data_IF_645460737195
#
_entry.id   IF_645460737195
#
_cell.length_a   1.000
_cell.length_b   1.000
_cell.length_c   1.000
_cell.angle_alpha   90.00
_cell.angle_beta   90.00
_cell.angle_gamma   90.00
#
_symmetry.space_group_name_H-M   'P 1'
#
loop_
_entity.id
_entity.type
_entity.pdbx_description
1 polymer ?
#
# COMPACT_ATOMS: atom_id res chain seq x y z
N UNK A 1 14.71 -25.86 21.00
CA UNK A 1 15.02 -24.69 20.13
C UNK A 1 14.24 -24.32 19.68
N UNK A 2 13.13 -22.94 19.64
CA UNK A 2 12.14 -22.88 19.17
C UNK A 2 11.80 -22.12 18.03
N UNK A 3 11.48 -22.88 17.25
CA UNK A 3 10.93 -22.09 15.75
C UNK A 3 10.63 -20.80 15.81
N UNK A 4 10.83 -19.68 15.26
CA UNK A 4 10.40 -18.48 14.98
C UNK A 4 10.15 -18.13 14.11
N UNK A 5 8.69 -18.77 13.16
CA UNK A 5 8.20 -18.72 12.19
C UNK A 5 8.27 -17.27 11.03
N UNK A 6 9.09 -16.49 10.25
CA UNK A 6 9.12 -15.07 10.40
C UNK A 6 8.47 -15.24 8.64
N UNK A 7 7.21 -15.34 8.36
CA UNK A 7 6.38 -14.87 7.42
C UNK A 7 6.77 -13.53 6.82
N UNK A 8 7.16 -13.77 5.99
CA UNK A 8 7.80 -12.72 4.82
C UNK A 8 6.43 -12.34 4.55
N UNK A 9 5.49 -11.96 4.68
CA UNK A 9 4.32 -10.73 4.01
C UNK A 9 4.08 -10.06 5.12
N UNK A 10 5.15 -8.48 5.05
CA UNK A 10 4.63 -7.13 5.68
C UNK A 10 3.71 -7.10 4.51
N UNK A 11 2.06 -7.20 5.07
CA UNK A 11 0.92 -6.72 4.74
C UNK A 11 1.11 -5.48 4.99
N UNK A 12 1.17 -4.42 3.88
CA UNK A 12 0.92 -3.16 4.54
C UNK A 12 -0.75 -2.62 5.25
N UNK A 13 -0.59 -1.84 6.01
CA UNK A 13 -1.95 -1.19 6.45
C UNK A 13 -2.16 0.05 6.00
N UNK A 14 -2.77 -0.08 5.27
CA UNK A 14 -2.90 1.38 4.59
C UNK A 14 -4.46 2.42 5.49
N UNK A 15 -4.34 3.14 5.98
CA UNK A 15 -5.10 4.29 6.36
C UNK A 15 -5.36 5.43 5.65
N UNK A 16 -7.04 5.42 5.14
CA UNK A 16 -7.24 6.35 4.11
C UNK A 16 -7.21 7.55 5.11
N UNK A 17 -6.83 8.64 4.75
CA UNK A 17 -6.84 10.32 5.10
C UNK A 17 -7.79 10.83 4.70
N UNK A 18 -7.61 11.39 3.23
CA UNK A 18 -8.76 11.73 2.52
C UNK A 18 -9.10 11.42 1.24
N UNK A 19 -10.43 11.29 0.60
CA UNK A 19 -11.47 10.80 -0.44
C UNK A 19 -9.81 10.40 -2.13
N UNK A 20 -8.35 10.91 -1.87
CA UNK A 20 -7.22 10.59 -2.55
C UNK A 20 -6.12 10.69 -1.81
N UNK A 21 -6.13 10.50 -0.76
CA UNK A 21 -4.93 10.25 0.54
C UNK A 21 -5.01 8.98 0.87
N UNK A 22 -3.82 8.54 1.36
CA UNK A 22 -4.18 7.20 2.53
C UNK A 22 -2.28 7.10 3.04
N UNK A 23 -2.01 6.53 4.34
CA UNK A 23 -1.09 6.78 4.72
C UNK A 23 -0.92 5.49 4.93
N UNK A 24 0.71 4.61 5.11
CA UNK A 24 1.12 3.24 5.64
C UNK A 24 2.09 3.45 6.60
N UNK A 25 2.52 2.81 7.34
CA UNK A 25 3.74 2.73 7.94
C UNK A 25 4.27 1.42 7.66
N UNK A 26 5.48 1.97 6.86
CA UNK A 26 6.42 0.63 6.41
C UNK A 26 7.36 0.16 7.30
N UNK A 27 7.84 -1.52 7.46
CA UNK A 27 9.00 -2.19 8.35
C UNK A 27 9.51 -1.67 9.41
N UNK A 28 10.24 0.09 9.19
CA UNK A 28 10.95 0.45 9.76
C UNK A 28 10.17 1.62 10.57
N UNK A 29 9.28 1.59 10.89
CA UNK A 29 8.07 2.73 11.59
C UNK A 29 8.05 4.08 10.65
N UNK A 30 8.29 4.41 9.64
CA UNK A 30 8.55 5.30 8.71
C UNK A 30 7.12 5.47 8.04
N UNK A 31 6.86 6.85 8.11
CA UNK A 31 5.27 7.15 7.15
C UNK A 31 4.98 7.20 6.23
N UNK A 32 4.93 6.90 5.31
CA UNK A 32 4.31 6.76 4.00
C UNK A 32 2.86 7.27 3.75
N UNK A 33 3.13 8.48 2.73
CA UNK A 33 1.69 8.99 2.23
C UNK A 33 1.83 8.65 0.44
N UNK A 34 0.33 8.27 0.42
CA UNK A 34 0.18 7.56 -1.29
C UNK A 34 -0.86 8.77 -1.67
N UNK A 35 -0.58 9.50 -2.67
CA UNK A 35 -1.64 10.60 -3.26
C UNK A 35 -2.11 9.94 -4.90
N UNK A 36 -3.57 9.89 -4.86
CA UNK A 36 -4.03 9.53 -6.12
C UNK A 36 -4.40 10.86 -7.05
N UNK A 37 -3.17 10.55 -7.87
CA UNK A 37 -2.97 12.04 -9.22
C UNK A 37 -4.10 11.63 -10.45
N UNK A 38 -4.90 11.93 -10.73
CA UNK A 38 -5.51 11.95 -11.67
C UNK A 38 -5.93 9.88 -12.03
N UNK A 39 -5.10 9.38 -12.70
CA UNK A 39 -5.20 8.26 -12.75
C UNK A 39 -4.02 7.07 -12.15
N UNK A 40 -3.32 7.82 -11.25
CA UNK A 40 -1.94 7.26 -11.10
C UNK A 40 -1.47 7.24 -9.17
N UNK A 41 -1.09 6.47 -8.80
CA UNK A 41 -1.02 6.47 -7.40
C UNK A 41 0.50 6.90 -7.30
N UNK A 42 0.72 7.85 -6.56
CA UNK A 42 1.96 8.40 -6.12
C UNK A 42 2.36 8.33 -4.43
N UNK A 43 3.55 7.82 -4.50
CA UNK A 43 4.01 7.62 -3.00
C UNK A 43 4.75 8.13 -2.98
N UNK A 44 5.36 9.27 -1.61
CA UNK A 44 6.04 9.90 -0.92
C UNK A 44 7.72 9.65 -0.88
N UNK A 45 7.33 8.20 -0.97
CA UNK A 45 8.51 7.09 -0.28
C UNK A 45 9.93 7.40 -0.72
N UNK A 46 11.21 7.83 -0.12
CA UNK A 46 12.18 8.07 -0.66
C UNK A 46 12.68 7.61 -2.27
N UNK A 47 12.51 6.36 -2.16
CA UNK A 47 12.75 4.96 -3.42
C UNK A 47 11.86 5.61 -4.51
N UNK A 48 10.70 6.36 -4.37
CA UNK A 48 9.92 7.12 -5.13
C UNK A 48 10.37 8.13 -5.82
N UNK A 49 11.36 8.91 -5.73
CA UNK A 49 12.34 9.76 -6.12
C UNK A 49 12.94 9.21 -7.65
N UNK A 50 13.19 7.79 -7.70
CA UNK A 50 13.76 6.86 -8.90
C UNK A 50 13.10 6.51 -9.18
N UNK A 51 11.70 7.43 -9.59
CA UNK A 51 10.61 6.63 -11.17
C UNK A 51 10.22 5.49 -10.81
N UNK A 52 9.14 5.23 -10.19
CA UNK A 52 7.75 4.74 -10.69
C UNK A 52 7.57 2.96 -10.27
N UNK A 53 8.03 2.44 -9.33
CA UNK A 53 8.36 1.32 -8.88
C UNK A 53 8.28 1.49 -7.33
N UNK A 54 7.21 1.88 -6.22
CA UNK A 54 7.23 2.06 -4.74
C UNK A 54 6.54 0.61 -4.21
N UNK A 55 6.81 -0.33 -3.75
CA UNK A 55 5.70 -1.37 -3.90
C UNK A 55 4.80 -1.03 -2.63
N UNK A 56 4.98 0.24 -1.86
CA UNK A 56 3.68 0.79 -1.38
C UNK A 56 2.62 0.93 -2.21
N UNK A 57 2.59 1.74 -3.80
CA UNK A 57 2.06 1.89 -4.51
C UNK A 57 1.53 0.74 -5.31
N UNK A 58 1.84 -0.58 -5.38
CA UNK A 58 1.52 -1.59 -6.00
C UNK A 58 0.72 -2.27 -5.00
N UNK A 59 1.24 -2.45 -3.92
CA UNK A 59 0.08 -2.88 -2.28
C UNK A 59 -1.58 -2.09 -2.26
N UNK A 60 -0.70 -1.21 -2.73
CA UNK A 60 -2.19 -0.05 -2.36
C UNK A 60 -2.90 -0.50 -3.67
N UNK A 61 -2.15 -0.80 -4.87
CA UNK A 61 -3.08 -0.79 -6.07
C UNK A 61 -4.02 -2.30 -5.88
N UNK A 62 -3.26 -3.57 -5.43
CA UNK A 62 -3.62 -4.59 -5.40
C UNK A 62 -4.80 -4.90 -4.40
N UNK A 63 -4.61 -3.87 -3.40
CA UNK A 63 -6.06 -3.82 -2.25
C UNK A 63 -7.20 -3.09 -3.04
N UNK A 64 -7.05 -2.27 -3.71
CA UNK A 64 -8.52 -2.22 -4.44
C UNK A 64 -8.80 -3.04 -5.55
N UNK A 65 -7.50 -3.26 -6.14
CA UNK A 65 -8.59 -4.76 -6.77
C UNK A 65 -9.16 -5.57 -6.05
N UNK A 66 -8.76 -6.10 -4.76
CA UNK A 66 -9.29 -7.18 -3.81
C UNK A 66 -10.63 -6.45 -3.70
N UNK A 67 -10.88 -5.22 -3.01
CA UNK A 67 -11.83 -4.54 -2.43
C UNK A 67 -13.10 -4.51 -3.58
N UNK A 68 -12.19 -3.89 -5.01
CA UNK A 68 -12.97 -3.71 -6.27
C UNK A 68 -14.15 -5.58 -6.38
N UNK A 69 -12.83 -6.91 -7.01
CA UNK A 69 -13.64 -8.28 -6.81
C UNK A 69 -14.35 -8.47 -5.78
N UNK A 70 -14.31 -8.45 -4.22
CA UNK A 70 -14.88 -8.43 -3.16
C UNK A 70 -16.83 -7.58 -3.19
N UNK A 71 -16.61 -6.21 -3.71
CA UNK A 71 -17.43 -5.78 -3.93
C UNK A 71 -18.46 -6.62 -5.41
N UNK A 72 -17.97 -6.80 -6.31
CA UNK A 72 -18.57 -7.57 -7.40
C UNK A 72 -19.08 -9.01 -6.63
N UNK A 73 -18.32 -9.81 -6.18
CA UNK A 73 -18.53 -11.15 -5.72
C UNK A 73 -19.66 -11.20 -5.18
N UNK A 74 -20.17 -9.98 -4.67
CA UNK A 74 -21.27 -9.71 -3.71
C UNK A 74 -22.83 -9.23 -4.26
N UNK A 75 -22.78 -8.92 -5.71
CA UNK A 75 -23.60 -8.43 -6.55
C UNK A 75 -24.72 -10.47 -7.20
#
# INVERSE_FOLDING_TARGET
MSTKTISTETTLKFTQIDPRTWSTTGVSGNVYTLNMLASSLHCNCPAGRHRKNCYHAEQLAQFFKAELNECIASF
#
